data_IF_565368480552
#
_entry.id   IF_565368480552
#
_cell.length_a   1.000
_cell.length_b   1.000
_cell.length_c   1.000
_cell.angle_alpha   90.00
_cell.angle_beta   90.00
_cell.angle_gamma   90.00
#
_symmetry.space_group_name_H-M   'P 1'
#
loop_
_entity.id
_entity.type
_entity.pdbx_description
1 polymer ?
#
# COMPACT_ATOMS: atom_id res chain seq x y z
N UNK A 1 7.09 -4.77 29.22
CA UNK A 1 7.46 -4.09 27.55
C UNK A 1 8.09 -3.05 27.59
N UNK A 2 9.34 -2.28 27.37
CA UNK A 2 9.53 -1.22 27.50
C UNK A 2 8.66 -0.32 26.77
N UNK A 3 9.15 0.72 27.42
CA UNK A 3 7.74 2.08 26.93
C UNK A 3 8.62 2.51 26.22
N UNK A 4 7.92 3.32 25.15
CA UNK A 4 8.60 4.16 24.44
C UNK A 4 8.87 5.67 24.85
N UNK A 5 9.55 6.56 24.65
CA UNK A 5 10.31 7.37 25.35
C UNK A 5 9.29 8.66 25.39
N UNK A 6 8.37 8.68 26.36
CA UNK A 6 7.18 9.99 26.09
C UNK A 6 7.58 11.39 25.00
N UNK A 7 8.50 11.62 24.97
CA UNK A 7 9.21 12.54 23.72
C UNK A 7 8.86 12.11 22.34
N UNK A 8 8.60 10.87 22.16
CA UNK A 8 8.71 10.25 20.90
C UNK A 8 7.19 10.50 20.00
N UNK A 9 6.61 11.60 20.01
CA UNK A 9 5.46 12.22 19.13
C UNK A 9 5.32 12.03 17.28
N UNK A 10 6.15 11.80 17.01
CA UNK A 10 6.40 11.80 15.33
C UNK A 10 7.51 10.48 15.00
N UNK A 11 7.09 9.84 14.13
CA UNK A 11 7.89 8.67 13.67
C UNK A 11 7.17 8.57 12.11
N UNK A 12 8.38 8.11 11.29
CA UNK A 12 8.09 7.71 9.93
C UNK A 12 8.88 6.16 9.44
N UNK A 13 8.21 5.11 8.63
CA UNK A 13 8.60 3.80 8.64
C UNK A 13 8.36 3.35 7.32
N UNK A 14 9.43 3.34 6.89
CA UNK A 14 9.54 2.99 5.40
C UNK A 14 9.90 1.73 4.77
N UNK A 15 9.49 0.81 4.55
CA UNK A 15 9.34 -0.56 4.03
C UNK A 15 10.14 -0.97 3.57
N UNK A 16 10.43 0.46 1.75
CA UNK A 16 10.88 0.18 0.82
C UNK A 16 11.24 1.69 -0.11
N UNK A 17 12.24 1.77 -0.86
CA UNK A 17 12.50 3.32 -1.26
C UNK A 17 11.39 4.40 -2.26
N UNK A 18 11.68 5.26 -1.81
CA UNK A 18 10.77 6.39 -2.29
C UNK A 18 11.40 6.44 -3.74
N UNK A 19 9.87 6.00 -4.97
CA UNK A 19 10.35 6.75 -6.12
C UNK A 19 11.91 5.81 -7.04
N UNK A 20 11.70 4.63 -6.68
CA UNK A 20 12.61 3.67 -7.24
C UNK A 20 11.99 3.57 -8.93
N UNK A 21 12.71 4.07 -9.96
CA UNK A 21 12.53 3.41 -11.38
C UNK A 21 13.12 2.41 -11.06
N UNK A 22 13.87 1.37 -10.33
CA UNK A 22 14.69 0.56 -10.57
C UNK A 22 14.53 -0.61 -9.51
N UNK A 23 13.34 -0.70 -8.71
CA UNK A 23 12.93 -1.82 -7.94
C UNK A 23 11.35 -2.00 -8.15
N UNK A 24 11.21 -1.88 -9.24
CA UNK A 24 10.04 -2.51 -10.37
C UNK A 24 9.59 -4.30 -10.36
N UNK A 25 8.58 -4.32 -9.16
CA UNK A 25 8.48 -5.75 -8.87
C UNK A 25 7.54 -6.08 -10.44
N UNK A 26 7.87 -7.15 -10.91
CA UNK A 26 6.97 -7.76 -12.10
C UNK A 26 5.47 -8.31 -11.26
N UNK A 27 4.44 -7.74 -11.96
CA UNK A 27 3.54 -7.83 -11.01
C UNK A 27 2.34 -8.99 -11.86
N UNK A 28 3.21 -9.48 -12.69
CA UNK A 28 2.28 -11.15 -12.88
C UNK A 28 2.97 -12.31 -12.38
N UNK A 29 3.88 -12.12 -11.77
CA UNK A 29 4.85 -12.85 -10.75
C UNK A 29 3.34 -12.95 -9.72
N UNK A 30 3.63 -14.79 -9.23
CA UNK A 30 2.69 -14.89 -7.82
C UNK A 30 4.00 -14.64 -6.84
N UNK A 31 3.21 -13.23 -5.47
CA UNK A 31 4.08 -12.47 -4.65
C UNK A 31 3.39 -14.24 -3.20
N UNK A 32 4.52 -13.78 -2.27
CA UNK A 32 4.64 -14.73 -0.84
C UNK A 32 3.14 -14.68 -0.09
N UNK A 33 2.85 -15.00 0.94
CA UNK A 33 1.56 -14.68 1.92
C UNK A 33 2.82 -14.52 2.77
N UNK A 34 2.78 -13.78 3.40
CA UNK A 34 3.90 -13.08 4.86
C UNK A 34 2.81 -13.39 6.02
N UNK A 35 1.88 -13.61 5.91
CA UNK A 35 0.57 -13.56 7.06
C UNK A 35 0.11 -14.71 7.41
N UNK A 36 0.38 -16.04 6.55
CA UNK A 36 -0.26 -17.47 6.82
C UNK A 36 1.02 -18.33 7.29
N UNK A 37 2.43 -18.01 6.80
CA UNK A 37 3.15 -18.66 7.30
C UNK A 37 3.54 -18.79 8.79
N UNK A 38 2.63 -17.76 9.65
CA UNK A 38 2.89 -17.28 11.46
C UNK A 38 2.07 -17.64 11.65
N UNK A 39 0.95 -19.18 11.05
CA UNK A 39 0.01 -19.50 11.75
C UNK A 39 0.59 -21.31 11.98
N UNK A 40 1.58 -21.55 12.48
CA UNK A 40 2.45 -22.69 12.70
C UNK A 40 1.81 -22.80 14.31
N UNK A 41 1.60 -21.78 15.40
CA UNK A 41 1.40 -22.19 16.61
C UNK A 41 0.27 -21.60 17.33
N UNK A 42 -0.90 -22.66 17.85
CA UNK A 42 -1.63 -22.25 18.33
C UNK A 42 -2.82 -21.16 17.75
N UNK A 43 -4.25 -21.58 18.12
CA UNK A 43 -5.44 -20.47 17.45
C UNK A 43 -5.37 -19.24 18.36
N UNK A 44 -4.57 -18.00 17.82
CA UNK A 44 -4.61 -16.85 18.48
C UNK A 44 -5.71 -16.10 17.89
N UNK A 45 -6.21 -15.55 18.68
CA UNK A 45 -7.03 -13.99 18.48
C UNK A 45 -6.32 -13.03 16.75
N UNK A 46 -5.22 -13.52 16.61
CA UNK A 46 -4.93 -12.77 15.60
C UNK A 46 -4.01 -13.57 14.48
N UNK A 47 -5.09 -14.53 14.59
CA UNK A 47 -4.45 -15.77 13.17
C UNK A 47 -5.28 -15.06 11.58
N UNK A 48 -4.39 -14.90 10.78
CA UNK A 48 -4.87 -14.31 9.65
C UNK A 48 -4.56 -12.54 9.58
N UNK A 49 -4.29 -12.04 10.64
CA UNK A 49 -4.00 -10.53 10.61
C UNK A 49 -2.57 -10.37 10.39
N UNK A 50 -2.33 -8.87 9.97
CA UNK A 50 -1.05 -8.93 9.67
C UNK A 50 0.04 -7.95 10.71
N UNK A 51 0.92 -8.52 11.33
CA UNK A 51 1.64 -8.61 12.78
C UNK A 51 2.25 -6.89 12.37
N UNK A 52 2.86 -6.44 10.83
CA UNK A 52 3.25 -5.35 10.48
C UNK A 52 1.88 -4.29 11.14
N UNK A 53 0.81 -4.27 10.67
CA UNK A 53 -0.48 -3.32 10.99
C UNK A 53 -0.76 -3.49 12.33
N UNK A 54 -1.05 -4.49 12.82
CA UNK A 54 -1.03 -4.46 14.31
C UNK A 54 -0.27 -3.80 15.38
N UNK A 55 1.55 -4.13 14.87
CA UNK A 55 2.63 -3.15 15.58
C UNK A 55 2.48 -1.73 15.45
N UNK A 56 2.68 -1.34 14.13
CA UNK A 56 1.89 0.00 13.66
C UNK A 56 1.14 0.77 14.29
N UNK A 57 -0.11 -0.28 14.47
CA UNK A 57 -1.61 0.27 15.05
C UNK A 57 -1.25 0.79 16.39
N UNK A 58 -0.65 -0.10 17.14
CA UNK A 58 -0.50 -0.04 18.19
C UNK A 58 0.49 0.90 19.04
N UNK A 59 1.55 1.29 17.50
CA UNK A 59 2.73 2.19 17.85
C UNK A 59 1.83 3.68 18.11
N UNK A 60 0.82 3.56 17.01
CA UNK A 60 -0.04 4.91 16.41
C UNK A 60 -0.66 5.70 17.99
N UNK A 61 -0.79 4.76 19.01
CA UNK A 61 -1.71 5.18 20.11
C UNK A 61 -0.55 6.55 20.69
N UNK A 62 0.50 6.50 20.25
CA UNK A 62 1.25 7.68 20.95
C UNK A 62 1.44 8.55 20.94
N UNK A 63 1.48 8.36 19.01
CA UNK A 63 2.07 9.67 17.86
C UNK A 63 1.23 10.74 17.54
N UNK A 64 1.78 12.09 17.48
CA UNK A 64 1.23 13.07 16.60
C UNK A 64 1.25 13.21 15.25
N UNK A 65 2.10 12.73 14.64
CA UNK A 65 2.49 12.21 13.10
C UNK A 65 2.75 10.94 13.23
N UNK A 66 2.43 10.31 12.09
CA UNK A 66 3.05 8.77 11.80
C UNK A 66 2.68 8.70 10.38
N UNK A 67 4.04 8.75 9.43
CA UNK A 67 3.96 8.52 7.84
C UNK A 67 4.25 7.23 7.80
N UNK A 68 3.61 6.44 7.31
CA UNK A 68 4.15 4.92 6.69
C UNK A 68 4.17 4.63 5.42
N UNK A 69 5.01 4.02 5.24
CA UNK A 69 4.73 3.00 3.51
C UNK A 69 5.39 1.76 3.90
N UNK A 70 4.44 1.13 3.79
CA UNK A 70 4.25 -0.95 3.99
C UNK A 70 3.65 -1.67 3.33
N UNK A 71 3.20 -2.70 3.03
CA UNK A 71 2.66 -3.48 3.00
C UNK A 71 1.41 -3.78 3.97
N UNK A 72 0.16 -3.39 3.91
CA UNK A 72 -1.36 -3.26 4.63
C UNK A 72 -1.83 -4.05 4.30
N UNK A 73 -2.90 -4.41 5.89
CA UNK A 73 -3.76 -4.90 5.46
C UNK A 73 -4.90 -3.67 5.99
N UNK A 74 -6.16 -3.88 6.30
CA UNK A 74 -7.40 -3.30 6.84
C UNK A 74 -6.84 -3.47 9.09
N UNK A 75 -6.57 -4.35 8.91
CA UNK A 75 -6.07 -4.80 10.14
C UNK A 75 -5.20 -3.00 10.78
N UNK A 76 -4.13 -2.48 10.32
CA UNK A 76 -4.15 -1.13 10.55
C UNK A 76 -4.91 -0.20 11.11
N UNK A 77 -6.61 -0.11 10.65
CA UNK A 77 -7.02 0.71 11.20
C UNK A 77 -8.13 0.09 12.19
N UNK A 78 -8.29 -1.31 11.88
CA UNK A 78 -9.50 -1.74 12.43
C UNK A 78 -9.22 -1.56 14.29
N UNK A 79 -10.43 -0.91 14.52
CA UNK A 79 -10.61 -0.74 16.59
C UNK A 79 -9.13 0.06 16.92
N UNK A 80 -8.28 0.85 15.69
CA UNK A 80 -7.23 1.74 16.25
C UNK A 80 -7.67 2.92 17.02
N UNK A 81 -7.08 3.47 18.01
CA UNK A 81 -7.70 4.80 19.13
C UNK A 81 -6.17 5.33 18.95
N UNK A 82 -6.12 6.33 17.70
CA UNK A 82 -5.05 7.47 17.99
C UNK A 82 -5.62 8.71 18.60
N UNK A 83 -5.36 8.83 20.36
CA UNK A 83 -6.27 9.85 20.36
C UNK A 83 -5.36 11.66 20.22
N UNK A 84 -4.19 11.34 20.12
CA UNK A 84 -3.26 12.38 19.93
C UNK A 84 -2.70 12.53 18.33
N UNK A 85 -2.99 11.67 17.65
CA UNK A 85 -2.75 11.69 16.01
C UNK A 85 -3.03 12.89 15.30
N UNK A 86 -3.06 13.98 14.58
CA UNK A 86 -2.91 15.06 13.99
C UNK A 86 -2.42 14.93 12.56
N UNK A 87 -1.18 13.97 11.93
CA UNK A 87 -1.30 13.99 10.92
C UNK A 87 -0.91 12.59 10.48
N UNK A 88 -1.66 12.04 9.70
CA UNK A 88 -1.51 10.83 9.78
C UNK A 88 -1.27 10.43 7.78
N UNK A 89 -0.02 9.67 7.12
CA UNK A 89 0.19 9.60 6.07
C UNK A 89 0.27 8.18 6.00
N UNK A 90 0.03 7.08 4.76
CA UNK A 90 0.40 6.27 4.38
C UNK A 90 -0.07 5.64 2.79
N UNK A 91 0.81 5.69 2.64
CA UNK A 91 1.57 4.89 1.46
C UNK A 91 1.29 3.50 1.59
N UNK A 92 0.59 2.91 0.82
CA UNK A 92 0.32 1.30 0.86
C UNK A 92 0.75 0.35 -0.14
N UNK A 93 1.25 -0.24 -0.28
CA UNK A 93 1.45 -1.35 -1.55
C UNK A 93 0.30 -1.78 -1.96
N UNK A 94 0.34 -1.84 -3.12
CA UNK A 94 -0.45 -2.43 -4.16
C UNK A 94 -0.91 -3.56 -3.99
N UNK A 95 0.30 -4.51 -3.39
CA UNK A 95 -0.24 -5.86 -2.75
C UNK A 95 -0.17 -6.24 -1.49
N UNK A 96 -0.79 -6.89 -0.85
CA UNK A 96 -0.98 -6.62 0.39
C UNK A 96 0.03 -8.48 0.98
N UNK A 97 -0.06 -7.89 2.49
CA UNK A 97 0.93 -9.13 2.94
C UNK A 97 0.50 -10.68 2.46
N UNK A 98 -0.51 -10.76 2.33
CA UNK A 98 -1.23 -12.16 1.91
C UNK A 98 -1.07 -12.83 0.52
N UNK A 99 -0.20 -11.67 -0.63
CA UNK A 99 0.49 -11.95 -1.52
C UNK A 99 -1.16 -11.35 -2.44
N UNK A 100 -2.00 -11.44 -2.18
CA UNK A 100 -2.61 -10.48 -3.18
C UNK A 100 -2.78 -9.18 -3.88
N UNK A 101 -3.27 -8.96 -5.00
CA UNK A 101 -3.29 -7.33 -4.97
C UNK A 101 -4.44 -6.95 -4.84
N UNK A 102 -4.42 -5.39 -4.60
CA UNK A 102 -5.81 -4.24 -4.70
C UNK A 102 -6.40 -4.01 -5.91
N UNK A 103 -5.61 -4.29 -7.02
CA UNK A 103 -5.36 -3.92 -8.37
C UNK A 103 -5.45 -5.24 -9.22
N UNK A 104 -5.98 -5.18 -10.15
CA UNK A 104 -6.06 -5.67 -11.92
C UNK A 104 -5.66 -5.21 -13.00
N UNK A 105 -5.44 -5.76 -13.72
CA UNK A 105 -5.42 -5.15 -15.08
C UNK A 105 -6.93 -4.67 -15.76
N UNK A 106 -6.85 -3.98 -16.97
CA UNK A 106 -7.43 -2.76 -17.28
C UNK A 106 -8.87 -4.25 -17.11
N UNK A 107 -8.70 -5.08 -18.12
CA UNK A 107 -10.00 -5.89 -18.48
C UNK A 107 -10.44 -6.51 -17.50
N UNK A 108 -9.51 -6.62 -16.08
CA UNK A 108 -10.34 -7.40 -14.96
C UNK A 108 -8.87 -8.69 -14.74
N UNK A 109 -7.96 -8.70 -15.31
CA UNK A 109 -7.68 -10.02 -15.12
C UNK A 109 -5.98 -9.73 -14.04
N UNK A 110 -6.75 -10.75 -12.75
CA UNK A 110 -6.19 -10.85 -11.61
C UNK A 110 -4.88 -12.41 -11.89
N UNK A 111 -4.11 -12.60 -12.44
CA UNK A 111 -2.90 -13.55 -12.00
C UNK A 111 -2.32 -13.49 -11.05
N UNK A 112 -2.60 -14.65 -10.60
CA UNK A 112 -2.56 -15.48 -9.01
C UNK A 112 -3.07 -14.14 -8.01
N UNK A 113 -4.19 -14.62 -8.16
CA UNK A 113 -4.85 -13.75 -6.86
C UNK A 113 -4.93 -14.55 -5.49
N UNK A 114 -4.22 -14.90 -5.64
CA UNK A 114 -3.72 -15.83 -4.04
C UNK A 114 -2.17 -15.68 -3.91
N UNK A 115 -1.72 -15.82 -2.53
CA UNK A 115 -0.07 -15.87 -2.51
C UNK A 115 0.56 -17.30 -2.44
N UNK A 116 1.77 -16.97 -2.63
CA UNK A 116 2.17 -19.10 -2.34
C UNK A 116 2.37 -19.01 -0.67
N UNK A 117 2.34 -19.90 -0.20
CA UNK A 117 2.95 -20.28 0.59
C UNK A 117 4.16 -20.48 0.93
N UNK A 118 4.87 -19.64 2.26
CA UNK A 118 6.07 -20.17 2.49
C UNK A 118 6.29 -21.03 3.34
N UNK A 119 7.38 -21.99 2.59
CA UNK A 119 7.79 -23.23 3.63
C UNK A 119 9.41 -23.03 3.86
N UNK A 120 9.63 -23.99 4.90
CA UNK A 120 11.31 -24.18 5.67
C UNK A 120 11.79 -24.34 4.68
N UNK A 121 11.68 -25.30 3.57
CA UNK A 121 12.56 -26.40 2.81
C UNK A 121 12.86 -25.66 1.45
N UNK A 122 11.63 -24.93 1.07
CA UNK A 122 12.10 -24.58 -0.36
C UNK A 122 12.46 -22.95 -0.10
N UNK A 123 12.38 -22.25 0.39
CA UNK A 123 12.54 -20.45 0.99
C UNK A 123 13.47 -20.37 2.18
N UNK A 124 13.73 -21.00 2.74
CA UNK A 124 14.62 -21.64 4.03
C UNK A 124 15.54 -22.12 4.21
N UNK A 125 16.28 -22.99 2.58
CA UNK A 125 17.18 -24.27 3.03
C UNK A 125 17.95 -24.05 4.18
N UNK A 126 18.01 -25.08 4.86
CA UNK A 126 19.13 -25.10 5.94
C UNK A 126 20.66 -25.25 5.37
N UNK A 127 21.54 -24.62 6.09
CA UNK A 127 22.70 -25.05 5.68
C UNK A 127 23.61 -23.91 4.74
N UNK A 128 23.14 -22.71 4.16
CA UNK A 128 23.83 -21.34 3.64
C UNK A 128 23.94 -20.56 4.19
N UNK A 129 24.37 -20.68 5.47
CA UNK A 129 24.64 -19.36 6.41
C UNK A 129 26.06 -20.18 6.97
N UNK A 130 26.74 -19.20 6.01
CA UNK A 130 28.59 -19.28 5.90
C UNK A 130 28.56 -17.21 5.97
N UNK A 131 28.51 -17.20 7.64
CA UNK A 131 28.57 -15.66 7.81
C UNK A 131 29.98 -15.02 6.75
N UNK A 132 30.75 -15.32 6.72
CA UNK A 132 32.18 -15.19 6.30
C UNK A 132 31.37 -14.93 4.45
N UNK A 133 31.04 -15.54 3.82
CA UNK A 133 30.64 -15.27 2.49
C UNK A 133 29.15 -14.94 2.56
N UNK A 134 28.55 -14.56 2.98
CA UNK A 134 27.12 -13.21 3.30
C UNK A 134 27.66 -11.76 3.41
N UNK A 135 29.03 -11.31 4.28
CA UNK A 135 29.20 -10.15 4.45
C UNK A 135 29.55 -10.17 2.62
N UNK A 136 30.94 -11.05 2.13
CA UNK A 136 31.47 -10.50 0.73
C UNK A 136 30.84 -10.59 -0.28
N UNK A 137 29.16 -10.89 0.49
CA UNK A 137 28.42 -10.61 -0.71
C UNK A 137 27.82 -9.41 -1.02
N UNK A 138 27.50 -8.76 0.36
CA UNK A 138 27.16 -7.36 0.22
C UNK A 138 28.43 -6.58 -0.31
N UNK A 139 29.77 -6.71 0.04
CA UNK A 139 30.96 -6.19 0.17
C UNK A 139 31.12 -6.10 -1.83
N UNK A 140 31.14 -7.46 -2.42
CA UNK A 140 30.95 -7.65 -3.51
C UNK A 140 30.03 -6.75 -4.52
N UNK A 141 29.20 -6.55 -4.06
CA UNK A 141 27.57 -5.81 -4.64
C UNK A 141 27.89 -4.01 -4.69
N UNK A 142 29.13 -3.55 -4.26
CA UNK A 142 29.26 -2.28 -4.00
C UNK A 142 30.66 -1.77 -4.96
N UNK A 143 31.54 -3.40 -5.40
CA UNK A 143 32.19 -3.06 -5.95
C UNK A 143 32.24 -3.25 -7.62
N UNK A 144 31.34 -3.76 -8.15
CA UNK A 144 30.52 -4.13 -9.44
C UNK A 144 30.09 -4.24 -9.88
N UNK A 145 28.80 -2.83 -9.50
CA UNK A 145 28.01 -1.80 -10.25
C UNK A 145 28.60 -1.94 -11.76
N UNK A 146 28.94 -3.32 -12.65
CA UNK A 146 28.33 -3.21 -14.43
C UNK A 146 27.33 -1.62 -14.05
N UNK A 147 27.61 -1.16 -15.11
CA UNK A 147 26.74 0.33 -15.46
C UNK A 147 25.38 -0.21 -15.55
N UNK A 148 24.89 0.22 -14.48
CA UNK A 148 23.35 0.13 -13.99
C UNK A 148 21.71 0.14 -15.26
N UNK A 149 22.56 1.14 -16.40
CA UNK A 149 22.38 1.29 -17.39
C UNK A 149 22.03 -0.75 -18.59
N UNK A 150 22.71 -1.27 -18.37
CA UNK A 150 22.67 -2.89 -18.61
C UNK A 150 21.78 -3.86 -18.37
N UNK A 151 21.49 -3.63 -17.10
CA UNK A 151 20.74 -4.26 -16.22
C UNK A 151 19.15 -4.07 -16.31
N UNK A 152 19.07 -3.22 -16.60
CA UNK A 152 17.85 -2.21 -16.82
C UNK A 152 16.89 -2.56 -18.57
N UNK A 153 17.38 -2.61 -19.24
CA UNK A 153 17.12 -3.17 -20.55
C UNK A 153 17.16 -4.81 -20.44
N UNK A 154 17.00 -5.49 -19.92
CA UNK A 154 17.13 -6.86 -19.27
C UNK A 154 15.81 -7.61 -18.34
N UNK A 155 15.27 -6.47 -17.62
CA UNK A 155 14.55 -7.07 -16.49
C UNK A 155 12.95 -6.80 -17.13
N UNK A 156 12.61 -5.49 -17.78
CA UNK A 156 11.21 -5.24 -18.00
C UNK A 156 10.23 -5.89 -17.68
N UNK A 157 9.94 -5.57 -16.30
CA UNK A 157 8.85 -5.76 -15.37
C UNK A 157 7.56 -5.56 -16.12
N UNK A 158 6.57 -6.52 -15.86
CA UNK A 158 4.81 -6.74 -16.23
C UNK A 158 4.36 -5.93 -15.43
N UNK A 159 4.22 -4.52 -15.46
CA UNK A 159 3.31 -3.53 -14.76
C UNK A 159 2.26 -3.09 -15.51
N UNK A 160 1.22 -3.63 -14.91
CA UNK A 160 -0.31 -3.77 -15.86
C UNK A 160 -1.46 -3.57 -14.50
N UNK A 161 -1.40 -3.37 -13.31
CA UNK A 161 -2.21 -3.47 -12.26
C UNK A 161 -2.92 -2.09 -12.13
N UNK A 162 -3.69 -1.76 -12.83
CA UNK A 162 -4.45 -0.45 -12.13
C UNK A 162 -5.89 -0.21 -12.00
N UNK A 163 -6.30 -1.37 -12.38
CA UNK A 163 -7.96 -0.63 -11.63
C UNK A 163 -8.18 -1.40 -10.48
N UNK A 164 -8.65 -1.10 -9.34
CA UNK A 164 -9.28 -1.06 -8.39
C UNK A 164 -10.05 -3.03 -8.45
N UNK A 165 -9.86 -3.38 -6.93
CA UNK A 165 -10.67 -4.82 -7.36
C UNK A 165 -11.30 -4.30 -5.63
N UNK A 166 -12.56 -4.02 -6.22
CA UNK A 166 -13.56 -3.91 -5.05
C UNK A 166 -13.47 -4.44 -3.85
N UNK A 167 -13.51 -5.65 -4.15
CA UNK A 167 -13.83 -6.72 -2.61
C UNK A 167 -12.63 -6.78 -1.90
N UNK A 168 -11.17 -6.39 -2.66
CA UNK A 168 -9.90 -5.82 -1.76
C UNK A 168 -9.62 -4.66 -1.00
N UNK A 169 -9.50 -3.44 -1.84
CA UNK A 169 -9.56 -2.64 -1.49
C UNK A 169 -10.51 -1.74 -0.99
N UNK A 170 -12.21 -1.68 -0.75
CA UNK A 170 -13.31 -2.03 -0.13
C UNK A 170 -13.17 -2.07 1.45
N UNK A 171 -12.30 -2.68 1.75
CA UNK A 171 -12.53 -3.10 3.09
C UNK A 171 -10.96 -2.07 3.94
N UNK A 172 -9.89 -1.76 2.83
CA UNK A 172 -9.29 -1.06 3.37
C UNK A 172 -9.77 0.07 4.07
N UNK A 173 -10.35 1.23 2.40
CA UNK A 173 -10.79 2.06 2.43
C UNK A 173 -11.96 2.72 3.72
N UNK A 174 -12.99 1.45 4.05
CA UNK A 174 -13.89 1.34 4.93
C UNK A 174 -13.20 1.50 6.10
N UNK A 175 -12.12 0.40 6.45
CA UNK A 175 -11.61 0.47 7.58
C UNK A 175 -10.76 1.78 7.84
N UNK A 176 -10.00 2.35 7.24
CA UNK A 176 -9.76 3.88 7.11
C UNK A 176 -10.87 4.73 7.41
N UNK A 177 -11.58 4.91 6.97
CA UNK A 177 -12.78 5.93 7.08
C UNK A 177 -13.35 5.42 8.17
N UNK A 178 -13.39 4.64 9.09
CA UNK A 178 -13.90 4.39 10.38
C UNK A 178 -13.08 4.76 11.67
N UNK A 179 -11.83 4.59 11.25
CA UNK A 179 -10.50 5.16 12.32
C UNK A 179 -10.44 6.68 12.33
N UNK A 180 -10.85 7.54 11.18
CA UNK A 180 -11.05 8.66 11.10
C UNK A 180 -11.74 9.30 11.75
N UNK A 181 -12.65 8.87 12.45
CA UNK A 181 -13.93 9.42 13.54
C UNK A 181 -13.37 10.44 14.52
N UNK A 182 -14.46 11.07 14.88
CA UNK A 182 -13.82 11.86 16.08
C UNK A 182 -13.55 11.08 17.55
N UNK A 183 -14.52 9.82 17.31
CA UNK A 183 -13.78 8.62 18.90
C UNK A 183 -12.62 8.06 18.76
N UNK A 184 -11.89 7.84 17.48
CA UNK A 184 -10.91 7.40 17.59
C UNK A 184 -9.59 8.27 16.97
N UNK A 185 -9.47 9.54 16.53
CA UNK A 185 -8.98 10.41 16.39
C UNK A 185 -9.10 11.81 16.55
N UNK A 186 -9.69 12.42 17.86
CA UNK A 186 -10.02 13.50 17.89
C UNK A 186 -9.05 14.88 17.56
N UNK A 187 -7.95 14.39 17.81
CA UNK A 187 -6.90 15.34 17.30
C UNK A 187 -6.47 15.88 15.92
N UNK A 188 -7.10 14.83 14.73
CA UNK A 188 -6.98 14.57 13.41
C UNK A 188 -6.95 16.07 13.18
N UNK A 189 -6.15 16.58 12.08
CA UNK A 189 -5.79 17.58 11.34
C UNK A 189 -5.77 17.08 9.76
N UNK A 190 -5.44 16.13 9.63
CA UNK A 190 -5.09 15.53 8.10
C UNK A 190 -5.07 14.30 8.29
N UNK A 191 -5.52 13.12 7.23
CA UNK A 191 -4.94 12.19 7.23
C UNK A 191 -5.29 12.09 5.44
N UNK A 192 -3.96 10.14 5.28
CA UNK A 192 -4.20 10.42 3.18
C UNK A 192 -3.67 9.28 3.36
N UNK A 193 -4.19 8.52 2.47
CA UNK A 193 -4.30 7.02 2.54
C UNK A 193 -3.76 6.89 0.95
N UNK A 194 -2.94 6.68 0.11
CA UNK A 194 -2.29 6.32 -1.49
C UNK A 194 -1.59 5.34 -1.51
N UNK A 195 -1.79 5.16 -2.76
CA UNK A 195 -0.29 4.20 -3.64
C UNK A 195 -0.04 4.54 -4.92
N UNK A 196 1.18 4.49 -5.40
CA UNK A 196 1.47 4.88 -6.77
C UNK A 196 1.32 3.69 -7.85
N UNK A 197 0.42 3.74 -8.18
CA UNK A 197 -0.05 2.67 -10.11
C UNK A 197 1.47 2.95 -10.76
N UNK A 198 1.53 2.11 -11.42
CA UNK A 198 2.67 2.01 -12.37
C UNK A 198 2.19 1.47 -13.66
N UNK A 199 1.90 1.98 -15.30
CA UNK A 199 1.55 1.62 -16.20
C UNK A 199 2.82 1.24 -17.00
N UNK A 200 3.39 -0.02 -17.57
CA UNK A 200 4.43 -0.28 -18.26
C UNK A 200 4.03 -1.95 -18.64
N UNK A 201 3.39 -2.61 -19.07
CA UNK A 201 3.22 -3.64 -19.40
C UNK A 201 4.31 -4.25 -20.34
N UNK A 202 4.15 -5.45 -20.44
CA UNK A 202 5.07 -6.17 -21.24
C UNK A 202 4.50 -5.89 -22.72
N UNK A 203 5.66 -6.32 -23.71
CA UNK A 203 5.04 -5.88 -25.09
C UNK A 203 4.28 -6.81 -25.15
N UNK A 204 4.13 -8.49 -25.19
CA UNK A 204 2.78 -9.02 -25.66
C UNK A 204 0.99 -8.37 -24.44
N UNK A 205 1.80 -8.07 -23.36
CA UNK A 205 0.60 -7.84 -23.18
C UNK A 205 -0.19 -5.95 -23.56
N UNK A 206 0.73 -5.01 -24.33
CA UNK A 206 1.02 -4.36 -24.69
C UNK A 206 0.05 -4.30 -26.05
N UNK A 207 0.29 -5.14 -26.51
CA UNK A 207 -0.19 -5.71 -27.82
C UNK A 207 -1.69 -5.97 -27.71
N UNK A 208 -2.10 -7.17 -26.06
CA UNK A 208 -3.55 -7.04 -26.37
C UNK A 208 -4.15 -5.58 -25.64
N UNK A 209 -3.80 -4.44 -25.38
CA UNK A 209 -4.29 -3.49 -25.27
C UNK A 209 -4.41 -2.51 -26.41
N UNK A 210 -3.54 -2.76 -27.30
CA UNK A 210 -3.86 -1.64 -28.59
C UNK A 210 -5.00 -0.98 -28.86
N UNK A 211 -6.29 -1.40 -28.82
CA UNK A 211 -7.49 -1.71 -29.11
C UNK A 211 -8.33 -1.41 -28.19
N UNK A 212 -7.80 -1.12 -26.93
CA UNK A 212 -8.54 -0.56 -25.80
C UNK A 212 -8.78 0.43 -25.31
N UNK A 213 -9.66 1.53 -25.22
CA UNK A 213 -9.63 2.65 -24.52
C UNK A 213 -9.52 3.13 -23.01
N UNK A 214 -9.25 2.01 -22.38
CA UNK A 214 -9.55 1.30 -21.00
C UNK A 214 -7.98 1.47 -20.44
N UNK A 215 -7.00 2.16 -21.54
CA UNK A 215 -5.63 2.23 -21.13
C UNK A 215 -5.05 3.42 -20.64
N UNK A 216 -4.22 3.81 -20.47
CA UNK A 216 -3.54 5.19 -20.05
C UNK A 216 -3.14 5.74 -21.12
N UNK A 217 -3.30 6.90 -21.70
CA UNK A 217 -2.01 7.01 -23.11
C UNK A 217 -0.88 6.96 -22.76
N UNK A 218 0.08 6.54 -23.75
CA UNK A 218 1.29 5.80 -23.63
C UNK A 218 1.83 6.51 -24.38
N UNK A 219 2.86 7.21 -24.29
CA UNK A 219 4.09 7.31 -25.34
C UNK A 219 5.56 6.57 -25.41
N UNK A 220 5.83 6.09 -26.88
CA UNK A 220 6.36 4.87 -26.60
C UNK A 220 7.79 4.70 -25.79
N UNK A 221 7.97 4.90 -24.74
CA UNK A 221 9.05 5.43 -24.18
C UNK A 221 8.80 5.53 -22.36
N UNK A 222 7.86 5.83 -22.17
CA UNK A 222 7.78 6.25 -20.97
C UNK A 222 6.54 5.96 -20.13
N UNK A 223 7.06 5.29 -18.81
CA UNK A 223 6.54 4.69 -17.59
C UNK A 223 5.81 5.83 -17.17
N UNK A 224 3.88 5.48 -17.83
CA UNK A 224 2.83 6.09 -16.81
C UNK A 224 2.95 5.74 -15.35
N UNK A 225 3.33 6.52 -14.40
CA UNK A 225 3.25 6.58 -13.14
C UNK A 225 1.95 7.63 -12.88
N UNK A 226 0.66 6.99 -11.96
CA UNK A 226 -0.30 8.07 -11.61
C UNK A 226 -0.41 7.82 -9.92
N UNK A 227 -0.77 8.82 -9.39
CA UNK A 227 -1.33 8.45 -7.81
C UNK A 227 -2.51 8.21 -7.98
N UNK A 228 -2.67 6.74 -6.58
CA UNK A 228 -4.10 6.49 -6.68
C UNK A 228 -4.43 6.46 -4.97
N UNK A 229 -5.71 7.35 -4.55
CA UNK A 229 -5.87 7.04 -3.29
C UNK A 229 -6.61 8.60 -2.64
N UNK A 230 -7.11 8.89 -1.02
CA UNK A 230 -8.31 9.79 -0.42
C UNK A 230 -7.35 10.35 0.22
N UNK A 231 -7.50 11.62 0.84
CA UNK A 231 -6.91 12.26 1.19
C UNK A 231 -8.47 13.24 2.17
N UNK A 232 -8.64 13.38 3.26
CA UNK A 232 -9.07 13.83 4.44
C UNK A 232 -8.63 14.97 5.38
N UNK A 233 -9.19 16.24 5.27
CA UNK A 233 -8.49 17.59 6.15
C UNK A 233 -9.87 18.08 6.98
N UNK A 234 -9.48 17.54 8.19
CA UNK A 234 -10.27 17.80 9.27
C UNK A 234 -11.18 19.44 9.51
N UNK A 235 -12.23 19.67 10.04
CA UNK A 235 -12.89 20.84 9.87
C UNK A 235 -11.71 21.55 11.36
N UNK A 236 -11.62 22.94 10.71
CA UNK A 236 -10.70 23.72 11.42
C UNK A 236 -11.24 24.95 11.82
N UNK A 237 -12.27 25.30 13.20
CA UNK A 237 -12.51 26.51 13.35
C UNK A 237 -14.11 26.62 12.55
N UNK A 238 -14.04 27.53 11.63
CA UNK A 238 -15.56 27.99 10.85
C UNK A 238 -15.34 26.84 9.30
N UNK A 239 -14.10 26.08 8.89
CA UNK A 239 -13.36 25.42 8.08
C UNK A 239 -14.77 24.47 8.32
N UNK A 240 -15.35 24.08 7.02
CA UNK A 240 -16.09 22.35 6.95
C UNK A 240 -14.66 21.31 5.91
N UNK A 241 -14.92 19.88 7.13
CA UNK A 241 -14.08 18.85 6.46
C UNK A 241 -13.86 18.83 5.12
N UNK A 242 -12.46 18.65 4.74
CA UNK A 242 -12.54 17.75 3.13
C UNK A 242 -12.10 16.83 2.74
N UNK A 243 -12.99 16.09 1.64
CA UNK A 243 -12.27 14.94 0.98
C UNK A 243 -11.83 15.34 -0.37
N UNK A 244 -10.88 15.06 -0.59
CA UNK A 244 -10.38 14.90 -2.14
C UNK A 244 -10.16 13.46 -2.71
N UNK A 245 -10.79 12.76 -3.44
CA UNK A 245 -10.61 11.22 -4.18
C UNK A 245 -9.69 11.55 -5.13
N UNK A 246 -8.41 10.54 -5.22
CA UNK A 246 -7.77 10.33 -6.59
C UNK A 246 -7.78 9.59 -6.84
N UNK A 247 -8.82 9.02 -7.68
CA UNK A 247 -9.12 7.31 -7.76
C UNK A 247 -9.49 7.10 -9.35
N UNK A 248 -9.04 8.28 -10.38
CA UNK A 248 -9.88 8.33 -11.68
C UNK A 248 -11.23 8.25 -11.60
N UNK A 249 -12.05 7.31 -12.75
CA UNK A 249 -12.91 6.85 -12.88
C UNK A 249 -13.97 6.15 -12.30
N UNK A 250 -12.96 5.28 -11.31
CA UNK A 250 -13.44 4.26 -10.20
C UNK A 250 -14.49 5.06 -9.20
N UNK A 251 -15.42 4.46 -8.88
CA UNK A 251 -16.25 4.95 -7.53
C UNK A 251 -16.43 3.85 -6.67
N UNK A 252 -16.22 4.33 -5.43
CA UNK A 252 -16.31 3.23 -4.48
C UNK A 252 -17.89 3.23 -4.55
N UNK A 253 -17.77 1.67 -3.31
CA UNK A 253 -19.33 1.36 -3.29
C UNK A 253 -20.19 2.10 -2.07
N UNK A 254 -21.28 2.23 -1.92
CA UNK A 254 -22.03 3.03 -1.06
C UNK A 254 -21.66 2.83 0.33
N UNK A 255 -21.42 2.18 0.91
CA UNK A 255 -20.77 1.63 2.06
C UNK A 255 -19.56 2.69 2.63
N UNK A 256 -18.31 2.54 1.65
CA UNK A 256 -17.42 3.07 1.92
C UNK A 256 -17.58 4.46 1.73
N UNK A 257 -18.99 5.16 0.91
CA UNK A 257 -19.17 6.56 0.70
C UNK A 257 -19.84 7.09 1.39
N UNK A 258 -20.95 6.32 2.65
CA UNK A 258 -21.27 6.31 3.21
C UNK A 258 -20.47 7.27 4.63
N UNK A 259 -19.42 6.25 4.92
CA UNK A 259 -18.46 5.94 5.73
C UNK A 259 -17.44 7.34 5.78
N UNK A 260 -17.02 7.87 4.13
CA UNK A 260 -16.61 8.88 4.52
C UNK A 260 -17.78 10.20 4.48
N UNK A 261 -18.91 10.14 3.93
CA UNK A 261 -19.43 10.97 4.14
C UNK A 261 -20.12 11.98 5.42
N UNK A 262 -20.22 10.97 6.70
CA UNK A 262 -20.13 10.81 7.50
C UNK A 262 -18.87 11.80 8.11
N UNK A 263 -17.59 12.01 7.91
CA UNK A 263 -16.32 12.58 8.19
C UNK A 263 -16.78 14.35 7.81
N UNK A 264 -17.62 14.62 7.19
CA UNK A 264 -17.70 15.92 6.30
C UNK A 264 -18.93 16.63 6.53
N UNK A 265 -19.79 16.30 6.84
CA UNK A 265 -21.03 16.40 7.45
C UNK A 265 -22.07 16.77 6.56
N UNK A 266 -22.46 14.92 5.51
CA UNK A 266 -23.40 14.96 4.72
C UNK A 266 -23.76 15.18 3.25
N UNK A 267 -23.41 16.30 3.36
CA UNK A 267 -24.06 17.30 1.99
C UNK A 267 -23.36 17.39 0.76
N UNK A 268 -22.60 16.33 0.73
CA UNK A 268 -21.23 16.08 -0.22
C UNK A 268 -20.41 17.39 -0.90
N UNK A 269 -21.05 18.81 -0.31
CA UNK A 269 -20.71 20.04 -0.79
C UNK A 269 -18.91 20.27 -1.04
N UNK A 270 -18.25 19.44 -0.16
CA UNK A 270 -16.70 18.83 0.58
C UNK A 270 -15.92 18.09 -0.44
N UNK A 271 -17.12 17.43 -0.98
CA UNK A 271 -16.13 16.30 -1.89
C UNK A 271 -15.48 16.60 -3.14
N UNK A 272 -13.91 16.94 -3.44
CA UNK A 272 -13.42 17.09 -5.17
C UNK A 272 -12.68 15.29 -5.12
N UNK A 273 -12.62 15.48 -6.31
CA UNK A 273 -12.61 14.55 -7.57
C UNK A 273 -11.21 14.75 -8.56
N UNK A 274 -10.42 14.15 -8.55
CA UNK A 274 -9.14 14.70 -9.19
C UNK A 274 -8.73 14.21 -9.97
N UNK A 275 -8.55 14.07 -11.18
CA UNK A 275 -8.04 13.24 -12.03
C UNK A 275 -6.59 12.68 -11.61
N UNK A 276 -6.30 11.42 -12.30
CA UNK A 276 -4.75 11.08 -12.19
C UNK A 276 -3.63 12.07 -12.54
N UNK A 277 -2.85 11.95 -11.79
CA UNK A 277 -1.83 13.50 -11.98
C UNK A 277 -0.31 12.37 -11.94
#
# INVERSE_FOLDING_TARGET
>A
MPSLPASLTKARFWFWRVRTWGDEMDQAMQMPDLVSASSTSSSSEFEGMDPVSLGLRDLGTRLEELSIRALLTPDLFRSSSWPRMRHLDVEFHPCAPDGSWYFSGPRGEDPHPVGFAITEEEHYPPGREDFEETHDLFDREEGDCRTEDDMWDTRQPDMFRIRPITERIEPLLLAFALSLQPQSMPSLKSAEMFTWLHWSPSEERAREYEASDDVPPQDEDERVMFRWGVKYEAPDGERKGKLTWQVGDWRPGNEVLQAFKQLVDGDGENEEWEAFV
#
